data_IF_145021664136
#
_entry.id   IF_145021664136
#
_cell.length_a   1.000
_cell.length_b   1.000
_cell.length_c   1.000
_cell.angle_alpha   90.00
_cell.angle_beta   90.00
_cell.angle_gamma   90.00
#
_symmetry.space_group_name_H-M   'P 1'
#
loop_
_entity.id
_entity.type
_entity.pdbx_description
1 polymer ?
#
# COMPACT_ATOMS: atom_id res chain seq x y z
N UNK A 1 4.70 -10.97 65.21
CA UNK A 1 4.42 -12.84 64.73
C UNK A 1 2.83 -12.62 64.04
N UNK A 2 2.49 -11.39 63.24
CA UNK A 2 1.28 -11.47 62.62
C UNK A 2 1.07 -11.14 60.94
N UNK A 3 2.60 -11.10 60.59
CA UNK A 3 2.52 -11.14 59.22
C UNK A 3 2.80 -12.10 58.54
N UNK A 4 3.32 -12.75 58.48
CA UNK A 4 3.93 -14.15 57.87
C UNK A 4 2.07 -15.14 57.90
N UNK A 5 1.20 -15.23 58.91
CA UNK A 5 0.07 -15.32 58.25
C UNK A 5 -1.07 -15.08 57.37
N UNK A 6 -1.03 -13.35 57.61
CA UNK A 6 -1.68 -12.37 56.30
C UNK A 6 -1.13 -12.99 55.30
N UNK A 7 0.23 -13.39 55.01
CA UNK A 7 0.48 -13.67 53.70
C UNK A 7 0.19 -14.81 53.31
N UNK A 8 -0.28 -15.73 53.90
CA UNK A 8 -0.96 -17.08 53.57
C UNK A 8 -2.38 -16.45 52.89
N UNK A 9 -2.99 -15.98 53.47
CA UNK A 9 -4.51 -15.45 53.71
C UNK A 9 -4.72 -14.72 52.44
N UNK A 10 -3.87 -13.90 51.63
CA UNK A 10 -3.77 -12.82 50.02
C UNK A 10 -3.11 -14.20 48.82
N UNK A 11 -2.64 -14.84 49.04
CA UNK A 11 -1.99 -16.13 47.93
C UNK A 11 -3.16 -16.12 46.96
N UNK A 12 -4.26 -16.50 47.41
CA UNK A 12 -4.89 -17.38 46.45
C UNK A 12 -5.66 -15.70 45.75
N UNK A 13 -6.00 -15.10 46.44
CA UNK A 13 -6.49 -13.81 45.59
C UNK A 13 -5.26 -13.20 44.44
N UNK A 14 -4.17 -13.05 44.94
CA UNK A 14 -2.94 -12.77 44.30
C UNK A 14 -2.99 -13.55 43.05
N UNK A 15 -3.09 -14.70 43.39
CA UNK A 15 -2.87 -15.93 42.32
C UNK A 15 -4.18 -15.77 41.29
N UNK A 16 -5.01 -15.27 41.54
CA UNK A 16 -6.87 -15.24 40.64
C UNK A 16 -6.40 -13.74 39.93
N UNK A 17 -6.20 -12.92 40.89
CA UNK A 17 -5.76 -11.21 40.37
C UNK A 17 -4.77 -11.23 38.84
N UNK A 18 -3.79 -12.09 39.65
CA UNK A 18 -2.76 -12.62 38.64
C UNK A 18 -2.98 -13.03 37.01
N UNK A 19 -4.03 -14.20 37.40
CA UNK A 19 -4.64 -15.22 36.25
C UNK A 19 -5.31 -14.18 35.32
N UNK A 20 -6.53 -13.43 36.16
CA UNK A 20 -7.47 -12.60 35.17
C UNK A 20 -6.41 -11.57 34.60
N UNK A 21 -5.19 -10.41 35.13
CA UNK A 21 -5.08 -9.75 34.63
C UNK A 21 -4.07 -10.49 33.24
N UNK A 22 -3.73 -11.38 33.13
CA UNK A 22 -2.77 -12.28 32.23
C UNK A 22 -3.94 -12.40 31.11
N UNK A 23 -5.12 -13.11 31.51
CA UNK A 23 -6.15 -13.19 30.60
C UNK A 23 -6.65 -11.92 29.77
N UNK A 24 -6.76 -10.60 30.57
CA UNK A 24 -6.66 -9.99 30.18
C UNK A 24 -6.06 -9.01 29.19
N UNK A 25 -4.66 -9.12 29.43
CA UNK A 25 -3.45 -8.77 28.56
C UNK A 25 -3.82 -9.72 27.34
N UNK A 26 -4.12 -10.80 27.14
CA UNK A 26 -3.95 -11.96 26.28
C UNK A 26 -5.07 -11.36 25.03
N UNK A 27 -6.17 -10.99 25.88
CA UNK A 27 -7.38 -10.23 24.90
C UNK A 27 -7.32 -9.49 24.05
N UNK A 28 -6.67 -8.55 25.03
CA UNK A 28 -6.22 -7.44 24.29
C UNK A 28 -5.48 -7.56 23.10
N UNK A 29 -4.30 -7.90 23.28
CA UNK A 29 -3.29 -8.24 21.91
C UNK A 29 -4.16 -9.25 21.32
N UNK A 30 -5.00 -9.97 21.38
CA UNK A 30 -5.48 -10.98 20.31
C UNK A 30 -6.76 -10.07 19.86
N UNK A 31 -7.30 -9.00 20.30
CA UNK A 31 -8.30 -8.27 19.49
C UNK A 31 -7.65 -7.01 18.81
N UNK A 32 -5.99 -6.57 19.34
CA UNK A 32 -5.56 -5.74 18.34
C UNK A 32 -4.85 -6.35 17.64
N UNK A 33 -4.61 -7.51 17.37
CA UNK A 33 -4.14 -8.49 16.25
C UNK A 33 -5.25 -8.58 15.42
N UNK A 34 -6.30 -9.04 15.66
CA UNK A 34 -7.36 -9.23 15.02
C UNK A 34 -8.30 -8.18 14.02
N UNK A 35 -7.43 -7.25 14.44
CA UNK A 35 -8.12 -5.92 14.26
C UNK A 35 -7.62 -5.20 12.94
N UNK A 36 -5.91 -5.38 13.61
CA UNK A 36 -5.20 -5.25 12.25
C UNK A 36 -5.16 -6.24 10.93
N UNK A 37 -5.42 -7.13 10.94
CA UNK A 37 -5.42 -8.03 9.81
C UNK A 37 -6.66 -7.94 9.39
N UNK A 38 -8.02 -7.68 9.65
CA UNK A 38 -9.19 -7.70 9.20
C UNK A 38 -9.11 -5.66 7.92
N UNK A 39 -8.30 -4.76 8.92
CA UNK A 39 -8.33 -3.63 8.47
C UNK A 39 -7.24 -3.71 7.00
N UNK A 40 -5.99 -4.82 7.38
CA UNK A 40 -5.05 -5.14 6.20
C UNK A 40 -5.97 -6.02 4.92
N UNK A 41 -6.89 -7.00 5.35
CA UNK A 41 -7.90 -7.23 4.45
C UNK A 41 -9.22 -6.63 3.31
N UNK A 42 -9.32 -5.75 4.53
CA UNK A 42 -10.05 -4.52 3.93
C UNK A 42 -9.39 -3.39 2.86
N UNK A 43 -8.29 -3.12 3.50
CA UNK A 43 -7.04 -2.76 2.26
C UNK A 43 -6.81 -3.22 1.16
N UNK A 44 -6.82 -4.80 1.18
CA UNK A 44 -6.00 -5.60 0.38
C UNK A 44 -7.82 -5.34 -0.63
N UNK A 45 -8.57 -5.98 -0.28
CA UNK A 45 -9.95 -5.93 -1.06
C UNK A 45 -10.33 -4.17 -1.63
N UNK A 46 -9.93 -3.14 -1.04
CA UNK A 46 -10.20 -1.95 -1.62
C UNK A 46 -8.82 -1.78 -2.92
N UNK A 47 -7.87 -2.26 -2.83
CA UNK A 47 -7.03 -2.07 -3.97
C UNK A 47 -7.42 -2.91 -4.86
N UNK A 48 -7.39 -4.00 -4.87
CA UNK A 48 -8.09 -4.94 -6.01
C UNK A 48 -9.16 -4.83 -6.79
N UNK A 49 -9.93 -3.84 -6.00
CA UNK A 49 -11.37 -3.54 -6.37
C UNK A 49 -11.06 -2.00 -7.52
N UNK A 50 -10.46 -1.02 -6.58
CA UNK A 50 -9.69 -0.16 -7.77
C UNK A 50 -8.88 -0.47 -8.88
N UNK A 51 -8.08 -1.49 -8.41
CA UNK A 51 -7.44 -2.10 -9.94
C UNK A 51 -7.79 -2.45 -10.94
N UNK A 52 -8.88 -3.79 -10.85
CA UNK A 52 -10.10 -3.75 -11.23
C UNK A 52 -11.15 -2.84 -11.96
N UNK A 53 -11.66 -2.00 -11.05
CA UNK A 53 -12.14 -1.10 -12.14
C UNK A 53 -11.61 -0.25 -13.45
N UNK A 54 -10.14 0.45 -12.50
CA UNK A 54 -9.51 1.22 -13.70
C UNK A 54 -8.91 0.17 -14.34
N UNK A 55 -9.10 -1.14 -14.40
CA UNK A 55 -8.03 -2.07 -15.97
C UNK A 55 -9.16 -2.51 -16.55
N UNK A 56 -10.43 -2.08 -15.77
CA UNK A 56 -11.67 -2.71 -17.14
C UNK A 56 -12.19 -1.66 -17.75
N UNK A 57 -11.29 -0.44 -18.16
CA UNK A 57 -11.51 0.09 -19.03
C UNK A 57 -10.35 0.13 -20.28
N UNK A 58 -9.39 -0.62 -19.86
CA UNK A 58 -8.20 -0.75 -20.59
C UNK A 58 -8.40 -1.98 -21.99
N UNK A 59 -7.51 -1.42 -22.83
CA UNK A 59 -6.48 -0.25 -23.55
C UNK A 59 -7.49 0.81 -23.39
N UNK A 60 -7.07 1.93 -22.76
CA UNK A 60 -8.02 2.95 -22.91
C UNK A 60 -6.68 4.38 -23.90
N UNK A 61 -7.23 5.10 -24.52
CA UNK A 61 -6.37 6.23 -25.02
C UNK A 61 -6.62 7.36 -23.68
N UNK A 62 -5.42 8.17 -23.53
CA UNK A 62 -5.44 8.95 -22.25
C UNK A 62 -4.50 9.64 -23.24
N UNK A 63 -5.51 11.25 -24.30
CA UNK A 63 -4.43 12.19 -24.91
C UNK A 63 -3.38 11.63 -26.23
N UNK A 64 -1.96 11.66 -25.05
CA UNK A 64 -0.93 10.87 -26.69
C UNK A 64 -0.45 9.70 -26.15
N UNK A 65 -1.21 8.78 -24.83
CA UNK A 65 -1.08 7.58 -24.19
C UNK A 65 -1.99 6.67 -24.29
N UNK A 66 -1.65 5.62 -24.21
CA UNK A 66 -2.69 4.25 -24.18
C UNK A 66 -2.40 3.52 -22.95
N UNK A 67 -3.11 4.01 -21.89
CA UNK A 67 -3.50 2.99 -20.78
C UNK A 67 -3.23 1.58 -21.37
N UNK A 68 -2.41 0.87 -21.11
CA UNK A 68 -2.58 -1.16 -21.38
C UNK A 68 -3.09 -1.72 -20.54
N UNK A 69 -2.77 -1.67 -19.01
CA UNK A 69 -2.83 -2.47 -17.90
C UNK A 69 -3.16 -1.78 -16.62
N UNK A 70 -3.68 -2.11 -15.20
CA UNK A 70 -3.41 -2.04 -14.14
C UNK A 70 -3.67 -2.82 -13.48
N UNK A 71 -2.86 -3.63 -12.90
CA UNK A 71 -2.71 -4.89 -11.98
C UNK A 71 -2.65 -4.29 -10.41
N UNK A 72 -3.06 -5.48 -9.43
CA UNK A 72 -2.61 -5.29 -7.94
C UNK A 72 -2.41 -6.29 -7.46
N UNK A 73 -1.05 -6.60 -7.27
CA UNK A 73 -0.30 -8.03 -6.91
C UNK A 73 0.54 -7.88 -5.93
N UNK A 74 1.09 -8.54 -5.20
CA UNK A 74 2.51 -8.42 -4.13
C UNK A 74 2.38 -6.68 -3.53
N UNK A 75 1.20 -6.48 -2.91
CA UNK A 75 1.57 -5.23 -2.17
C UNK A 75 1.15 -4.00 -3.25
N UNK A 76 1.72 -4.20 -4.69
CA UNK A 76 2.26 -3.22 -5.58
C UNK A 76 1.45 -3.52 -6.12
N UNK A 77 0.97 -1.89 -6.83
CA UNK A 77 -0.20 -1.78 -7.89
C UNK A 77 0.83 -1.03 -9.10
N UNK A 78 0.58 -1.51 -10.02
CA UNK A 78 1.37 -1.85 -11.51
C UNK A 78 0.76 -1.49 -12.46
N UNK A 79 1.12 -0.06 -12.72
CA UNK A 79 0.36 0.66 -14.04
C UNK A 79 1.27 0.93 -15.48
N UNK A 80 0.71 0.68 -16.43
CA UNK A 80 1.47 0.28 -17.75
C UNK A 80 0.71 1.66 -18.63
N UNK A 81 1.46 1.79 -19.72
CA UNK A 81 1.09 3.06 -20.65
C UNK A 81 1.69 2.79 -21.68
N UNK A 82 1.51 2.84 -22.83
CA UNK A 82 2.10 2.94 -24.36
C UNK A 82 2.34 4.57 -24.52
N UNK A 83 2.81 5.40 -25.03
CA UNK A 83 3.42 6.08 -25.66
C UNK A 83 3.26 6.02 -27.34
N UNK A 84 2.03 6.33 -28.02
CA UNK A 84 1.43 5.98 -29.27
C UNK A 84 2.48 6.87 -30.16
N UNK A 85 2.96 7.68 -30.17
CA UNK A 85 3.48 8.78 -31.40
C UNK A 85 5.20 9.11 -30.92
N UNK A 86 5.32 8.32 -29.64
CA UNK A 86 6.55 8.54 -29.39
C UNK A 86 7.88 7.54 -29.77
N UNK A 87 9.52 7.31 -30.39
CA UNK A 87 10.13 5.93 -30.15
C UNK A 87 10.77 6.20 -28.82
N UNK A 88 11.42 5.28 -28.34
CA UNK A 88 12.56 5.48 -27.22
C UNK A 88 13.91 6.03 -27.74
N UNK A 89 14.05 6.21 -28.85
CA UNK A 89 15.07 6.59 -29.75
C UNK A 89 14.96 8.10 -29.42
N UNK A 90 13.69 8.47 -29.66
CA UNK A 90 13.65 10.44 -29.72
C UNK A 90 13.52 10.93 -28.05
N UNK A 91 14.52 10.01 -26.90
CA UNK A 91 13.97 10.54 -25.23
C UNK A 91 15.05 10.16 -25.09
N UNK A 92 15.47 11.45 -24.39
CA UNK A 92 16.42 11.00 -23.03
C UNK A 92 15.83 10.67 -21.76
N UNK A 93 15.97 8.50 -22.04
CA UNK A 93 15.07 8.47 -21.08
C UNK A 93 15.61 8.60 -19.63
N UNK A 94 16.93 9.46 -18.98
CA UNK A 94 16.77 9.54 -17.49
C UNK A 94 15.93 11.13 -17.40
N UNK A 95 16.45 11.80 -18.35
CA UNK A 95 15.22 12.76 -18.13
C UNK A 95 13.94 13.21 -18.14
N UNK A 96 13.72 11.91 -19.17
CA UNK A 96 12.13 11.56 -19.61
C UNK A 96 12.14 10.56 -18.06
N UNK A 97 12.50 9.77 -17.51
CA UNK A 97 11.91 9.68 -16.24
C UNK A 97 12.11 10.17 -15.18
N UNK A 98 12.86 11.15 -15.11
CA UNK A 98 12.81 12.17 -13.68
C UNK A 98 11.99 12.77 -13.92
N UNK A 99 11.38 13.55 -15.20
CA UNK A 99 9.83 13.93 -15.31
C UNK A 99 8.64 13.57 -15.04
N UNK A 100 8.29 12.29 -15.46
CA UNK A 100 7.57 11.50 -15.44
C UNK A 100 7.14 10.63 -14.23
N UNK A 101 8.25 10.70 -13.27
CA UNK A 101 7.85 10.29 -11.89
C UNK A 101 7.40 11.47 -11.27
N UNK A 102 7.98 12.94 -11.29
CA UNK A 102 7.57 14.12 -10.82
C UNK A 102 5.96 14.07 -11.01
N UNK A 103 5.76 13.94 -12.31
CA UNK A 103 4.06 13.92 -12.37
C UNK A 103 3.12 12.88 -11.55
N UNK A 104 3.94 11.72 -11.70
CA UNK A 104 3.52 10.68 -11.05
C UNK A 104 2.78 10.62 -10.01
N UNK A 105 4.14 11.11 -9.16
CA UNK A 105 4.08 11.42 -7.65
C UNK A 105 2.94 12.27 -7.43
N UNK A 106 2.94 13.44 -8.50
CA UNK A 106 1.79 14.82 -7.65
C UNK A 106 0.09 13.80 -7.49
N UNK A 107 0.30 13.44 -8.94
CA UNK A 107 -1.32 12.32 -9.04
C UNK A 107 -1.11 11.08 -7.97
N UNK A 108 0.02 10.15 -7.69
CA UNK A 108 -0.31 9.47 -6.91
C UNK A 108 -0.93 9.96 -5.38
N UNK A 109 0.13 10.84 -5.29
CA UNK A 109 0.29 11.55 -3.70
C UNK A 109 -1.28 12.54 -3.27
N UNK A 110 -2.19 12.57 -4.38
CA UNK A 110 -3.34 13.03 -4.28
C UNK A 110 -4.15 12.89 -3.26
N UNK A 111 -4.95 13.42 -2.68
CA UNK A 111 -6.13 12.74 -1.45
C UNK A 111 -7.40 12.75 -2.13
N UNK A 112 -7.46 12.80 -3.27
CA UNK A 112 -8.86 12.20 -4.06
C UNK A 112 -8.69 10.83 -4.42
N UNK A 113 -7.53 10.16 -4.52
CA UNK A 113 -7.62 9.43 -5.20
C UNK A 113 -6.52 8.23 -4.42
N UNK A 114 -5.66 7.83 -4.82
CA UNK A 114 -4.37 6.63 -4.43
C UNK A 114 -3.52 7.50 -2.75
N UNK A 115 -3.62 8.66 -2.50
CA UNK A 115 -2.91 9.29 -2.11
C UNK A 115 -2.76 8.80 -0.54
N UNK A 116 -4.12 8.55 -0.25
CA UNK A 116 -4.14 7.89 1.39
C UNK A 116 -3.42 6.28 1.43
N UNK A 117 -3.48 5.82 0.12
CA UNK A 117 -3.00 4.22 -0.14
C UNK A 117 -1.61 4.47 0.23
N UNK A 118 -0.91 5.23 -0.37
CA UNK A 118 0.60 5.45 -0.90
C UNK A 118 1.29 6.16 0.63
N UNK A 119 0.52 7.01 1.10
CA UNK A 119 1.29 7.60 2.50
C UNK A 119 1.11 6.73 3.73
N UNK A 120 0.04 5.29 3.67
CA UNK A 120 0.18 4.46 4.60
C UNK A 120 1.16 3.20 3.80
N UNK A 121 1.81 3.34 2.53
CA UNK A 121 3.04 2.25 2.66
C UNK A 121 2.49 1.57 1.41
N UNK A 122 1.51 1.91 0.32
CA UNK A 122 1.41 1.66 -1.28
C UNK A 122 2.49 1.51 -1.67
N UNK A 123 2.59 0.80 -2.49
CA UNK A 123 3.58 1.34 -3.77
C UNK A 123 2.97 1.23 -5.09
N UNK A 124 3.33 2.02 -5.78
CA UNK A 124 2.76 1.83 -7.54
C UNK A 124 3.60 1.90 -8.17
N UNK A 125 3.71 1.05 -9.28
CA UNK A 125 5.10 0.82 -10.24
C UNK A 125 4.42 1.40 -11.29
N UNK A 126 5.19 2.24 -12.09
CA UNK A 126 4.87 2.60 -13.46
C UNK A 126 5.83 2.14 -14.55
N UNK A 127 5.21 1.82 -15.65
CA UNK A 127 5.52 1.63 -16.67
C UNK A 127 5.34 2.28 -17.73
N UNK A 128 6.36 2.88 -18.98
CA UNK A 128 6.12 3.34 -19.85
C UNK A 128 7.05 2.54 -20.73
N UNK A 129 6.08 2.51 -22.09
CA UNK A 129 6.53 2.30 -23.48
C UNK A 129 6.92 2.49 -24.37
N UNK A 130 7.27 2.71 -25.30
CA UNK A 130 7.07 3.45 -26.63
C UNK A 130 6.18 3.07 -27.67
N UNK A 131 5.95 3.38 -28.94
CA UNK A 131 5.02 3.03 -29.45
C UNK A 131 5.55 1.75 -30.11
N UNK A 132 6.55 1.11 -30.23
CA UNK A 132 6.87 -0.43 -30.66
C UNK A 132 6.64 -1.14 -29.30
N UNK A 133 6.49 -0.48 -27.91
CA UNK A 133 6.10 -1.74 -26.92
C UNK A 133 7.61 -1.49 -26.15
N UNK A 134 8.22 -0.81 -26.52
CA UNK A 134 10.06 -0.80 -25.77
C UNK A 134 9.62 0.00 -24.29
N UNK A 135 10.35 -0.65 -23.36
CA UNK A 135 10.38 0.26 -22.34
C UNK A 135 10.77 1.84 -22.48
N UNK A 136 10.27 3.08 -22.29
CA UNK A 136 11.22 3.49 -22.18
C UNK A 136 11.51 4.12 -20.69
N UNK A 137 10.78 3.79 -20.08
CA UNK A 137 11.04 4.64 -18.20
C UNK A 137 10.11 3.25 -17.53
N UNK A 138 10.88 2.74 -16.28
CA UNK A 138 10.01 1.94 -15.14
C UNK A 138 10.68 2.19 -13.68
N UNK A 139 9.68 3.09 -13.13
CA UNK A 139 9.84 3.73 -11.88
C UNK A 139 8.85 3.27 -11.19
N UNK A 140 9.26 4.15 -9.50
CA UNK A 140 8.17 3.47 -8.32
C UNK A 140 7.74 4.70 -7.45
N UNK A 141 6.45 4.79 -7.52
CA UNK A 141 6.10 6.21 -5.88
C UNK A 141 5.80 4.87 -5.11
N UNK A 142 6.40 5.66 -3.74
CA UNK A 142 6.27 5.19 -2.29
C UNK A 142 6.18 6.60 -1.74
N UNK A 143 5.70 5.80 -0.69
CA UNK A 143 5.40 7.48 0.76
C UNK A 143 6.50 8.44 0.53
N UNK A 144 7.51 7.90 0.55
CA UNK A 144 8.93 8.95 0.50
C UNK A 144 9.15 9.75 -0.53
N UNK A 145 7.85 9.71 -2.07
CA UNK A 145 7.90 10.97 -2.67
C UNK A 145 6.74 11.64 -2.72
N UNK A 146 5.86 11.21 -1.36
CA UNK A 146 4.53 12.11 -0.97
C UNK A 146 4.71 13.31 0.04
N UNK A 147 6.26 13.23 0.07
CA UNK A 147 6.71 14.58 1.28
C UNK A 147 6.78 15.50 1.20
#
# INVERSE_FOLDING_TARGET
>A
MTWIFQLKQYRGPILFFSAMISLFVLLQLWHARSASEDKKEERERQLKGIALIMNAQSPKMIVDARLDSVTYNDEIMRISYTLTKTSKDEVDSDVFTKDKKALAASVSCDEKGLGPFVKSGLLIKYTINDSSSAPIADFQISKSDCL
#
